data_IF_461940448277
#
_entry.id   IF_461940448277
#
_cell.length_a   1.000
_cell.length_b   1.000
_cell.length_c   1.000
_cell.angle_alpha   90.00
_cell.angle_beta   90.00
_cell.angle_gamma   90.00
#
_symmetry.space_group_name_H-M   'P 1'
#
loop_
_entity.id
_entity.type
_entity.pdbx_description
1 polymer ?
#
# COMPACT_ATOMS: atom_id res chain seq x y z
N UNK A 1 -29.89 34.27 59.56
CA UNK A 1 -29.82 34.39 58.14
C UNK A 1 -28.70 34.26 57.42
N UNK A 2 -27.45 34.53 58.33
CA UNK A 2 -26.02 34.33 57.85
C UNK A 2 -25.37 33.05 57.90
N UNK A 3 -25.50 32.03 58.64
CA UNK A 3 -24.97 30.59 58.51
C UNK A 3 -25.60 30.04 57.64
N UNK A 4 -26.73 30.07 57.10
CA UNK A 4 -27.20 29.37 55.55
C UNK A 4 -26.48 29.78 54.50
N UNK A 5 -26.73 31.01 54.24
CA UNK A 5 -25.74 31.46 52.88
C UNK A 5 -24.52 30.92 52.77
N UNK A 6 -23.34 30.79 54.09
CA UNK A 6 -21.83 29.87 53.63
C UNK A 6 -22.22 28.97 53.05
N UNK A 7 -23.13 27.84 53.23
CA UNK A 7 -23.59 26.31 53.52
C UNK A 7 -23.63 26.19 52.04
N UNK A 8 -24.65 27.36 51.21
CA UNK A 8 -24.80 27.25 49.43
C UNK A 8 -23.98 27.54 48.77
N UNK A 9 -23.11 28.72 49.38
CA UNK A 9 -22.33 29.24 48.17
C UNK A 9 -20.92 27.82 48.33
N UNK A 10 -20.50 27.32 49.49
CA UNK A 10 -19.71 26.24 49.54
C UNK A 10 -20.04 24.85 49.02
N UNK A 11 -21.53 24.33 48.71
CA UNK A 11 -22.14 23.64 48.06
C UNK A 11 -22.02 23.80 46.19
N UNK A 12 -22.41 24.78 45.67
CA UNK A 12 -22.12 25.29 45.00
C UNK A 12 -20.58 25.24 44.09
N UNK A 13 -19.77 25.86 44.93
CA UNK A 13 -18.37 26.03 44.63
C UNK A 13 -17.84 24.21 44.18
N UNK A 14 -18.58 23.32 45.03
CA UNK A 14 -17.97 22.04 44.99
C UNK A 14 -18.71 21.07 43.98
N UNK A 15 -19.50 21.66 43.78
CA UNK A 15 -20.15 21.36 42.34
C UNK A 15 -20.10 21.46 40.92
N UNK A 16 -19.30 23.25 41.23
CA UNK A 16 -18.49 23.54 40.27
C UNK A 16 -17.13 23.22 39.45
N UNK A 17 -16.42 22.65 40.72
CA UNK A 17 -15.29 22.14 40.96
C UNK A 17 -15.16 20.63 39.84
N UNK A 18 -16.56 19.73 40.10
CA UNK A 18 -16.63 18.50 39.62
C UNK A 18 -17.56 18.41 38.42
N UNK A 19 -17.87 20.10 37.87
CA UNK A 19 -18.17 19.35 36.18
C UNK A 19 -17.27 19.85 35.36
N UNK A 20 -15.69 20.70 35.93
CA UNK A 20 -15.03 20.94 35.26
C UNK A 20 -14.33 19.78 34.72
N UNK A 21 -13.95 18.92 35.32
CA UNK A 21 -12.87 17.70 35.20
C UNK A 21 -13.42 16.68 34.15
N UNK A 22 -15.12 16.83 33.75
CA UNK A 22 -15.53 15.82 32.56
C UNK A 22 -15.58 16.32 31.07
N UNK A 23 -14.83 16.69 30.46
CA UNK A 23 -14.95 16.22 29.06
C UNK A 23 -13.70 17.28 28.40
N UNK A 24 -12.31 16.94 28.73
CA UNK A 24 -11.21 16.75 27.87
C UNK A 24 -11.55 15.10 27.37
N UNK A 25 -12.40 15.05 26.34
CA UNK A 25 -12.30 13.67 25.56
C UNK A 25 -10.75 14.03 24.56
N UNK A 26 -9.57 13.17 24.88
CA UNK A 26 -8.88 13.27 23.96
C UNK A 26 -8.85 13.43 22.64
N UNK A 27 -8.79 14.75 21.99
CA UNK A 27 -9.11 15.01 20.39
C UNK A 27 -7.48 13.89 19.81
N UNK A 28 -8.04 12.65 19.44
CA UNK A 28 -7.56 12.13 18.56
C UNK A 28 -7.22 12.68 17.68
N UNK A 29 -5.61 12.79 17.36
CA UNK A 29 -4.67 13.57 16.57
C UNK A 29 -4.87 12.63 15.15
N UNK A 30 -5.60 12.65 14.10
CA UNK A 30 -6.07 12.04 13.20
C UNK A 30 -4.54 11.65 12.42
N UNK A 31 -4.79 10.30 12.16
CA UNK A 31 -3.14 9.87 11.06
C UNK A 31 -3.25 9.79 9.83
N UNK A 32 -2.44 10.46 8.83
CA UNK A 32 -2.49 10.59 7.75
C UNK A 32 -1.72 9.15 7.01
N UNK A 33 -2.14 8.47 6.60
CA UNK A 33 -1.57 6.81 5.80
C UNK A 33 -1.63 6.90 4.57
N UNK A 34 -0.31 6.60 4.21
CA UNK A 34 0.18 6.40 3.14
C UNK A 34 0.43 5.10 1.88
N UNK A 35 -0.70 4.89 1.05
CA UNK A 35 0.30 3.51 0.51
C UNK A 35 1.25 3.65 -0.82
N UNK A 36 1.73 3.32 -1.25
CA UNK A 36 2.61 3.46 -1.93
C UNK A 36 3.00 1.80 -3.02
N UNK A 37 2.91 2.45 -4.12
CA UNK A 37 3.36 0.98 -4.77
C UNK A 37 4.91 1.13 -5.19
N UNK A 38 5.32 -0.14 -5.36
CA UNK A 38 6.65 -0.56 -5.24
C UNK A 38 7.32 0.25 -6.50
N UNK A 39 8.40 0.63 -6.55
CA UNK A 39 9.03 0.62 -7.96
C UNK A 39 9.58 -0.22 -9.06
N UNK A 40 9.49 0.36 -10.12
CA UNK A 40 9.43 -0.30 -11.40
C UNK A 40 10.31 -1.65 -11.16
N UNK A 41 9.97 -3.22 -12.01
CA UNK A 41 10.95 -3.84 -11.48
C UNK A 41 11.26 -4.45 -13.36
N UNK A 42 11.63 -5.44 -13.11
CA UNK A 42 12.23 -6.31 -14.83
C UNK A 42 10.99 -6.66 -15.21
N UNK A 43 10.11 -7.46 -14.25
CA UNK A 43 8.72 -8.02 -14.48
C UNK A 43 7.59 -6.93 -14.97
N UNK A 44 7.59 -5.54 -14.63
CA UNK A 44 7.36 -4.87 -14.58
C UNK A 44 7.25 -4.55 -16.14
N UNK A 45 8.36 -4.05 -16.87
CA UNK A 45 8.57 -3.79 -18.11
C UNK A 45 8.73 -4.82 -18.48
N UNK A 46 8.49 -6.18 -18.66
CA UNK A 46 8.36 -7.45 -19.29
C UNK A 46 6.96 -7.46 -19.38
N UNK A 47 5.69 -6.92 -18.70
CA UNK A 47 4.64 -7.32 -18.78
C UNK A 47 4.62 -8.96 -18.31
N UNK A 48 5.44 -9.10 -16.83
CA UNK A 48 5.15 -10.19 -16.49
C UNK A 48 4.43 -10.16 -15.24
N UNK A 49 3.24 -11.41 -14.83
CA UNK A 49 2.54 -11.50 -13.69
C UNK A 49 3.33 -12.01 -12.64
N UNK A 50 3.92 -10.77 -11.09
CA UNK A 50 4.85 -11.22 -10.59
C UNK A 50 3.97 -12.05 -9.30
N UNK A 51 3.26 -11.25 -9.01
CA UNK A 51 1.67 -12.00 -7.63
C UNK A 51 2.91 -11.78 -6.49
N UNK A 52 2.63 -13.22 -5.61
CA UNK A 52 3.50 -14.08 -4.68
C UNK A 52 5.21 -13.89 -4.75
N UNK A 53 5.92 -14.02 -5.85
CA UNK A 53 7.17 -14.23 -6.41
C UNK A 53 7.57 -12.63 -5.66
N UNK A 54 8.50 -13.55 -4.97
CA UNK A 54 9.26 -12.67 -3.45
C UNK A 54 10.60 -12.36 -3.47
N UNK A 55 11.06 -12.83 -4.71
CA UNK A 55 12.24 -12.04 -5.15
C UNK A 55 12.97 -11.31 -5.97
N UNK A 56 11.48 -10.79 -7.11
CA UNK A 56 11.94 -9.67 -8.30
C UNK A 56 12.09 -8.41 -7.33
N UNK A 57 13.12 -7.63 -7.92
CA UNK A 57 13.82 -6.45 -7.59
C UNK A 57 13.55 -5.17 -8.67
N UNK A 58 14.12 -4.02 -8.01
CA UNK A 58 13.97 -2.99 -8.66
C UNK A 58 14.90 -2.91 -9.86
N UNK A 59 14.32 -2.42 -11.27
CA UNK A 59 15.56 -1.99 -11.80
C UNK A 59 16.29 -0.62 -11.23
N UNK A 60 16.86 -0.43 -12.14
CA UNK A 60 17.93 0.78 -11.72
C UNK A 60 16.89 2.15 -11.83
N UNK A 61 16.14 2.04 -12.97
CA UNK A 61 15.16 3.53 -12.86
C UNK A 61 14.06 3.38 -11.90
N UNK A 62 13.81 2.11 -11.29
CA UNK A 62 13.15 1.72 -10.10
C UNK A 62 13.50 2.02 -9.13
N UNK A 63 15.12 1.91 -8.90
CA UNK A 63 15.39 2.99 -7.50
C UNK A 63 15.40 4.23 -7.93
N UNK A 64 15.27 4.83 -8.97
CA UNK A 64 15.49 6.19 -9.52
C UNK A 64 14.45 6.91 -8.96
N UNK A 65 12.85 6.02 -9.32
CA UNK A 65 12.22 6.49 -9.15
C UNK A 65 11.24 7.01 -7.69
N UNK A 66 12.11 6.08 -6.70
CA UNK A 66 11.45 5.57 -5.37
C UNK A 66 12.74 6.85 -4.76
N UNK A 67 14.08 7.13 -5.17
CA UNK A 67 15.10 8.11 -5.14
C UNK A 67 14.34 9.64 -5.04
N UNK A 68 13.59 9.72 -6.57
CA UNK A 68 12.92 10.99 -6.70
C UNK A 68 11.82 11.10 -6.30
N UNK A 69 11.03 10.62 -5.86
CA UNK A 69 9.77 10.17 -5.12
C UNK A 69 10.05 10.80 -3.37
N UNK A 70 11.15 10.10 -2.82
CA UNK A 70 11.33 10.47 -1.78
C UNK A 70 11.75 12.35 -1.48
N UNK A 71 12.65 12.35 -2.30
CA UNK A 71 12.91 14.06 -2.95
C UNK A 71 11.33 14.79 -2.86
N UNK A 72 10.62 14.25 -3.76
CA UNK A 72 9.22 14.81 -3.97
C UNK A 72 8.55 15.16 -2.46
N UNK A 73 8.37 13.66 -1.84
CA UNK A 73 7.55 13.59 -0.62
C UNK A 73 8.25 14.59 0.72
N UNK A 74 9.78 14.94 0.53
CA UNK A 74 10.31 15.78 1.32
C UNK A 74 9.93 17.30 1.01
N UNK A 75 9.56 17.25 -0.78
CA UNK A 75 9.75 18.83 -1.13
C UNK A 75 7.83 19.44 -0.83
N UNK A 76 7.19 18.10 -0.26
CA UNK A 76 5.84 18.25 -0.05
C UNK A 76 5.51 18.53 1.57
N UNK A 77 6.57 18.20 2.29
CA UNK A 77 6.69 18.38 3.93
C UNK A 77 6.50 16.97 4.68
N UNK A 78 6.35 15.96 3.85
CA UNK A 78 5.93 14.60 4.26
C UNK A 78 7.23 13.92 4.75
N UNK A 79 6.78 13.88 6.00
CA UNK A 79 7.90 12.96 6.82
C UNK A 79 7.44 12.20 7.17
N UNK A 80 7.53 10.40 8.01
CA UNK A 80 6.69 9.53 8.63
C UNK A 80 7.07 9.44 9.74
N UNK A 81 6.07 8.99 10.40
CA UNK A 81 6.51 8.28 12.05
C UNK A 81 6.66 7.06 11.87
N UNK A 82 6.36 6.17 11.08
CA UNK A 82 6.72 4.59 10.61
C UNK A 82 6.38 4.65 8.75
N UNK A 83 7.45 3.29 8.54
CA UNK A 83 7.07 2.89 7.22
C UNK A 83 7.04 1.38 7.55
N UNK A 84 5.96 1.19 7.10
CA UNK A 84 5.50 -0.52 7.28
C UNK A 84 6.03 -0.89 5.22
N UNK A 85 6.35 -2.27 4.99
CA UNK A 85 6.87 -2.50 4.17
C UNK A 85 5.92 -3.81 3.63
N UNK A 86 5.97 -4.17 2.36
CA UNK A 86 5.50 -5.58 2.10
C UNK A 86 6.96 -6.51 2.21
N UNK A 87 6.79 -7.61 2.51
CA UNK A 87 8.20 -8.70 2.99
C UNK A 87 8.73 -8.76 1.45
N UNK A 88 8.14 -8.84 0.35
CA UNK A 88 8.80 -8.93 -1.01
C UNK A 88 10.00 -7.69 -1.52
N UNK A 89 10.75 -8.37 -2.03
CA UNK A 89 12.13 -7.56 -2.46
C UNK A 89 12.12 -6.54 -2.82
N UNK A 90 11.15 -6.64 -3.81
CA UNK A 90 10.50 -5.00 -4.49
C UNK A 90 10.12 -4.10 -3.90
N UNK A 91 9.02 -4.42 -3.00
CA UNK A 91 8.63 -3.12 -1.90
C UNK A 91 9.44 -2.98 -0.86
N UNK A 92 9.97 -4.04 -0.54
CA UNK A 92 11.09 -3.65 0.67
C UNK A 92 12.53 -2.77 0.25
N UNK A 93 13.01 -3.04 -1.03
CA UNK A 93 14.01 -2.13 -1.30
C UNK A 93 13.26 -1.09 -1.96
N UNK A 94 12.39 -0.51 -2.47
CA UNK A 94 11.59 0.65 -2.56
C UNK A 94 11.41 1.55 -1.25
N UNK A 95 11.13 0.64 0.00
CA UNK A 95 11.03 1.22 1.22
C UNK A 95 12.63 1.55 1.67
N UNK A 96 13.45 1.06 1.44
CA UNK A 96 14.74 1.54 1.72
C UNK A 96 15.43 2.67 1.38
N UNK A 97 15.13 2.65 -0.02
CA UNK A 97 15.44 3.81 -0.84
C UNK A 97 14.64 5.39 -0.10
N UNK A 98 13.42 4.74 0.45
CA UNK A 98 12.34 6.13 0.76
C UNK A 98 13.01 6.64 1.90
N UNK A 99 13.20 5.61 2.87
CA UNK A 99 13.63 5.84 4.42
C UNK A 99 15.27 6.25 4.06
N UNK A 100 15.97 5.74 3.18
CA UNK A 100 17.38 6.44 2.89
C UNK A 100 17.44 7.91 2.57
N UNK A 101 16.30 8.53 1.55
CA UNK A 101 15.88 9.51 1.27
C UNK A 101 15.21 10.70 2.40
N UNK A 102 15.42 10.21 3.71
CA UNK A 102 14.88 11.24 4.77
C UNK A 102 13.28 11.18 4.74
N UNK A 103 12.89 9.79 4.14
CA UNK A 103 11.51 9.40 4.63
C UNK A 103 10.46 9.39 5.69
N UNK A 104 11.37 8.70 6.66
CA UNK A 104 11.24 8.34 7.99
C UNK A 104 11.94 6.98 8.13
N UNK A 105 11.47 6.55 9.56
CA UNK A 105 12.74 5.77 9.90
C UNK A 105 12.74 3.98 9.31
N UNK A 106 13.84 3.26 9.28
CA UNK A 106 13.70 1.71 9.03
C UNK A 106 12.16 1.23 8.83
N UNK A 107 12.31 0.60 7.16
CA UNK A 107 10.70 -0.15 7.18
C UNK A 107 10.90 -1.08 7.67
N UNK A 108 9.37 -1.43 9.16
CA UNK A 108 8.68 -2.99 9.20
C UNK A 108 8.37 -3.59 8.20
N UNK A 109 8.81 -4.89 8.32
CA UNK A 109 7.54 -6.04 7.02
C UNK A 109 6.67 -6.46 8.52
N UNK A 110 5.59 -6.43 6.91
CA UNK A 110 3.89 -6.85 7.30
C UNK A 110 4.03 -7.40 6.25
N UNK A 111 3.80 -9.21 6.82
CA UNK A 111 3.20 -10.08 5.78
C UNK A 111 1.87 -9.79 4.79
N UNK A 112 1.00 -8.71 5.64
CA UNK A 112 -0.22 -8.27 4.94
C UNK A 112 -0.46 -7.62 3.76
N UNK A 113 0.74 -6.97 3.81
CA UNK A 113 1.01 -5.98 2.95
C UNK A 113 1.63 -6.22 1.49
N UNK A 114 1.62 -7.93 1.59
CA UNK A 114 2.21 -8.70 0.01
C UNK A 114 1.08 -8.29 -1.27
N UNK A 115 1.72 -8.80 -2.07
CA UNK A 115 0.62 -8.98 -3.36
C UNK A 115 -0.04 -10.45 -3.09
N UNK A 116 -1.43 -9.87 -3.89
CA UNK A 116 -2.07 -10.87 -4.17
C UNK A 116 -0.98 -12.13 -4.76
N UNK A 117 -1.52 -13.43 -4.82
CA UNK A 117 -1.05 -14.38 -5.21
C UNK A 117 -1.59 -14.92 -6.18
N UNK A 118 -1.35 -14.82 -7.53
CA UNK A 118 -2.10 -15.54 -8.36
C UNK A 118 -1.70 -16.81 -9.19
N UNK A 119 -1.07 -17.78 -8.07
CA UNK A 119 -0.88 -19.19 -8.52
C UNK A 119 -0.11 -19.20 -9.66
N UNK A 120 -1.08 -20.26 -10.62
CA UNK A 120 -0.20 -20.72 -12.06
C UNK A 120 0.18 -19.64 -12.93
N UNK A 121 -0.85 -18.54 -12.43
CA UNK A 121 -0.74 -17.34 -13.34
C UNK A 121 0.64 -16.34 -13.58
N UNK A 122 1.79 -16.91 -12.25
CA UNK A 122 2.58 -15.80 -11.71
C UNK A 122 3.78 -16.46 -12.70
N UNK A 123 4.51 -15.59 -12.88
CA UNK A 123 5.57 -15.54 -14.21
C UNK A 123 5.06 -15.86 -15.45
N UNK A 124 3.83 -15.69 -16.24
CA UNK A 124 2.87 -16.00 -17.19
C UNK A 124 3.06 -14.20 -17.92
N UNK A 125 3.50 -13.72 -19.01
CA UNK A 125 3.36 -12.24 -19.59
C UNK A 125 1.65 -11.95 -19.71
N UNK A 126 1.16 -10.85 -19.67
CA UNK A 126 -0.01 -10.34 -19.70
C UNK A 126 0.05 -9.34 -21.00
N UNK A 127 -0.62 -9.14 -21.49
CA UNK A 127 -0.80 -8.11 -22.65
C UNK A 127 -2.43 -7.99 -22.87
N UNK A 128 -2.74 -6.75 -22.92
CA UNK A 128 -4.36 -6.11 -22.92
C UNK A 128 -4.83 -6.94 -24.28
N UNK A 129 -5.84 -7.35 -24.04
CA UNK A 129 -6.53 -8.08 -25.29
C UNK A 129 -5.90 -9.33 -25.41
N UNK A 130 -4.59 -9.95 -24.93
CA UNK A 130 -4.07 -11.09 -24.98
C UNK A 130 -4.22 -11.84 -24.00
N UNK A 131 -4.51 -12.44 -23.46
CA UNK A 131 -4.88 -13.65 -21.78
C UNK A 131 -4.67 -14.73 -22.25
N UNK A 132 -3.68 -15.67 -21.23
CA UNK A 132 -3.73 -16.98 -20.98
C UNK A 132 -4.64 -17.97 -21.19
N UNK A 133 -6.11 -17.15 -20.63
CA UNK A 133 -7.19 -18.06 -20.35
C UNK A 133 -8.65 -16.47 -20.00
N UNK A 134 -9.54 -16.57 -20.29
CA UNK A 134 -10.63 -16.27 -19.59
C UNK A 134 -10.82 -15.39 -18.89
N UNK A 135 -10.23 -16.85 -17.83
CA UNK A 135 -10.47 -16.22 -16.25
C UNK A 135 -9.43 -15.27 -16.07
N UNK A 136 -8.22 -15.32 -16.51
CA UNK A 136 -7.28 -13.83 -16.37
C UNK A 136 -7.63 -12.87 -17.09
N UNK A 137 -8.56 -12.70 -18.19
CA UNK A 137 -9.27 -11.60 -19.14
C UNK A 137 -10.64 -10.55 -18.10
N UNK A 138 -11.07 -11.99 -17.40
CA UNK A 138 -12.07 -11.44 -16.32
C UNK A 138 -11.03 -10.78 -15.19
N UNK A 139 -10.17 -10.88 -14.63
CA UNK A 139 -9.50 -10.74 -13.60
C UNK A 139 -9.28 -8.94 -14.40
N UNK A 140 -8.42 -8.76 -15.45
CA UNK A 140 -8.12 -7.42 -15.61
C UNK A 140 -8.93 -6.93 -16.55
N UNK A 141 -9.71 -7.26 -16.86
CA UNK A 141 -10.54 -6.47 -18.27
C UNK A 141 -12.16 -6.17 -17.26
N UNK A 142 -12.72 -7.05 -16.74
CA UNK A 142 -14.04 -7.49 -16.32
C UNK A 142 -14.41 -7.46 -14.95
N UNK A 143 -14.99 -7.76 -14.15
CA UNK A 143 -15.25 -7.53 -12.30
C UNK A 143 -14.15 -9.06 -12.07
N UNK A 144 -13.66 -8.26 -11.15
CA UNK A 144 -12.61 -9.33 -10.58
C UNK A 144 -13.12 -9.72 -8.71
N UNK A 145 -14.30 -9.88 -9.20
CA UNK A 145 -14.93 -10.32 -8.09
C UNK A 145 -15.53 -11.63 -8.74
N UNK A 146 -15.36 -11.75 -10.29
CA UNK A 146 -15.69 -13.31 -10.96
C UNK A 146 -14.44 -14.15 -11.31
N UNK A 147 -13.65 -13.50 -10.78
CA UNK A 147 -12.10 -13.84 -10.84
C UNK A 147 -12.12 -15.02 -9.50
N UNK A 148 -11.64 -16.44 -10.55
CA UNK A 148 -11.22 -17.89 -9.65
C UNK A 148 -9.93 -17.78 -9.20
N UNK A 149 -9.30 -17.90 -8.09
CA UNK A 149 -8.17 -18.19 -7.75
C UNK A 149 -7.53 -19.61 -8.52
N UNK A 150 -7.01 -20.04 -9.01
CA UNK A 150 -5.77 -21.21 -9.60
C UNK A 150 -4.36 -21.80 -9.21
N UNK A 151 -4.60 -22.81 -8.57
CA UNK A 151 -3.13 -23.07 -8.48
C UNK A 151 -3.22 -22.74 -6.97
N UNK A 152 -1.51 -23.58 -5.98
CA UNK A 152 -1.26 -23.47 -4.34
C UNK A 152 -1.46 -21.95 -4.26
N UNK A 153 -1.64 -21.50 -3.26
CA UNK A 153 -1.66 -20.42 -2.48
C UNK A 153 -2.28 -18.78 -3.50
N UNK A 154 -3.37 -19.32 -4.36
CA UNK A 154 -4.04 -18.05 -5.37
C UNK A 154 -4.69 -17.94 -4.39
N UNK A 155 -4.76 -16.41 -4.45
CA UNK A 155 -5.97 -15.50 -3.56
C UNK A 155 -6.99 -14.74 -4.23
N UNK A 156 -8.36 -15.05 -3.60
CA UNK A 156 -9.43 -13.64 -4.16
C UNK A 156 -8.73 -12.73 -3.69
N UNK A 157 -9.55 -11.30 -4.65
CA UNK A 157 -9.34 -10.05 -4.20
C UNK A 157 -10.20 -9.60 -2.60
N UNK A 158 -11.09 -10.27 -2.56
CA UNK A 158 -11.53 -10.24 -1.47
C UNK A 158 -10.63 -10.86 0.02
N UNK A 159 -10.00 -11.60 -0.56
CA UNK A 159 -8.72 -12.18 1.27
C UNK A 159 -7.85 -11.16 0.74
N UNK A 160 -7.11 -10.51 -0.26
CA UNK A 160 -6.26 -9.56 -0.14
C UNK A 160 -7.06 -8.21 0.78
N UNK A 161 -8.20 -8.01 0.58
CA UNK A 161 -9.31 -6.72 1.41
C UNK A 161 -9.08 -7.58 2.58
N UNK A 162 -9.23 -8.35 2.99
CA UNK A 162 -9.48 -8.90 4.23
C UNK A 162 -8.53 -8.67 5.30
N UNK A 163 -6.86 -9.51 4.53
CA UNK A 163 -5.91 -9.50 5.12
C UNK A 163 -5.39 -7.42 5.59
N UNK A 164 -5.91 -6.88 4.51
CA UNK A 164 -5.63 -5.30 4.45
C UNK A 164 -6.34 -4.81 5.69
N UNK A 165 -7.77 -5.15 6.11
CA UNK A 165 -8.65 -4.40 6.82
C UNK A 165 -7.99 -4.88 8.55
N UNK A 166 -7.53 -6.28 8.81
CA UNK A 166 -6.82 -6.92 9.58
C UNK A 166 -5.89 -5.87 9.48
N UNK A 167 -4.87 -5.56 8.88
CA UNK A 167 -3.41 -4.54 9.20
C UNK A 167 -3.73 -3.17 9.66
N UNK A 168 -4.39 -2.78 8.63
CA UNK A 168 -5.43 -0.97 8.98
C UNK A 168 -5.72 -1.38 10.91
N UNK A 169 -6.58 -2.33 11.25
CA UNK A 169 -7.38 -2.40 12.39
C UNK A 169 -6.32 -2.79 13.44
N UNK A 170 -5.60 -3.86 13.51
CA UNK A 170 -4.58 -4.09 14.11
C UNK A 170 -3.00 -3.39 14.69
N UNK A 171 -2.65 -3.25 13.76
CA UNK A 171 -1.44 -2.04 13.31
C UNK A 171 -1.79 -0.52 13.51
N UNK A 172 -2.49 -0.09 12.28
CA UNK A 172 -2.74 1.11 12.37
C UNK A 172 -3.72 1.92 13.43
N UNK A 173 -4.63 1.45 13.83
CA UNK A 173 -5.25 2.04 14.61
C UNK A 173 -4.97 2.12 16.11
N UNK A 174 -4.16 1.44 16.16
CA UNK A 174 -3.44 1.49 18.06
C UNK A 174 -2.34 2.17 17.82
N UNK A 175 -1.82 2.75 16.74
CA UNK A 175 -0.94 4.18 16.19
C UNK A 175 -1.93 5.35 16.73
N UNK A 176 -3.28 5.24 17.36
CA UNK A 176 -3.75 6.72 17.57
C UNK A 176 -3.39 7.52 18.34
N UNK A 177 -3.55 8.61 18.60
CA UNK A 177 -2.52 9.81 19.42
C UNK A 177 -1.21 9.24 19.67
N UNK A 178 -0.25 8.50 19.05
CA UNK A 178 0.82 8.17 19.31
C UNK A 178 1.97 8.56 18.07
N UNK A 179 1.50 8.75 16.66
CA UNK A 179 1.79 9.36 15.48
C UNK A 179 0.91 10.05 14.45
N UNK A 180 1.19 10.73 13.86
CA UNK A 180 0.55 11.70 12.73
C UNK A 180 0.61 10.96 11.26
N UNK A 181 1.86 10.53 10.84
CA UNK A 181 2.04 10.12 9.76
C UNK A 181 2.37 8.51 9.18
N UNK A 182 1.74 7.40 8.39
CA UNK A 182 2.53 6.25 8.21
C UNK A 182 2.68 6.39 6.66
N UNK A 183 3.77 5.63 6.44
CA UNK A 183 3.88 5.01 5.18
C UNK A 183 3.92 4.01 4.84
N UNK A 184 3.41 2.95 3.94
CA UNK A 184 2.82 1.54 3.66
C UNK A 184 3.77 1.63 2.36
N UNK A 185 4.80 0.95 2.07
CA UNK A 185 5.41 0.27 0.64
C UNK A 185 4.52 -0.80 0.42
N UNK A 186 3.86 -1.11 -0.47
CA UNK A 186 2.99 -2.34 -0.95
C UNK A 186 3.26 -3.11 -2.53
N UNK A 187 1.87 -3.20 -3.55
CA UNK A 187 1.68 -3.03 -4.53
C UNK A 187 0.52 -2.93 -5.00
N UNK A 188 0.24 -3.56 -6.33
CA UNK A 188 -0.94 -2.53 -7.35
C UNK A 188 -2.04 -3.23 -6.68
N UNK A 189 -2.02 -4.27 -6.59
CA UNK A 189 -3.54 -4.92 -6.26
C UNK A 189 -4.01 -4.45 -4.65
N UNK A 190 -2.79 -4.46 -3.65
CA UNK A 190 -3.05 -4.16 -2.47
C UNK A 190 -4.30 -2.70 -2.25
N UNK A 191 -3.11 -2.04 -3.18
CA UNK A 191 -3.62 -0.33 -3.48
C UNK A 191 -5.20 -0.33 -3.98
N UNK A 192 -5.46 -1.28 -5.11
CA UNK A 192 -6.83 -1.82 -5.47
C UNK A 192 -7.76 -1.84 -4.16
N UNK A 193 -7.29 -2.54 -3.23
CA UNK A 193 -8.51 -3.37 -2.40
C UNK A 193 -8.34 -2.03 -1.54
N UNK A 194 -7.22 -1.29 -1.16
CA UNK A 194 -7.59 -0.67 -0.09
C UNK A 194 -8.50 0.54 -0.02
N UNK A 195 -8.52 0.98 -1.51
CA UNK A 195 -9.46 1.86 -2.41
C UNK A 195 -11.08 1.56 -2.02
N UNK A 196 -11.23 0.18 -2.57
CA UNK A 196 -12.50 -0.61 -2.25
C UNK A 196 -12.42 -1.02 -0.94
N UNK A 197 -11.61 -1.27 0.49
CA UNK A 197 -12.11 -1.23 1.50
C UNK A 197 -12.43 -0.16 2.43
N UNK A 198 -11.84 0.94 1.87
CA UNK A 198 -12.45 1.96 2.40
C UNK A 198 -13.40 3.42 2.10
N UNK A 199 -13.52 3.16 0.94
CA UNK A 199 -14.71 3.61 0.08
C UNK A 199 -15.76 2.76 -0.44
N UNK A 200 -15.98 1.99 -0.42
CA UNK A 200 -16.98 0.82 -0.55
C UNK A 200 -17.57 1.00 -2.00
N UNK A 201 -18.93 1.30 -1.80
CA UNK A 201 -19.33 1.60 -3.62
C UNK A 201 -19.19 3.28 -3.60
N UNK A 202 -18.56 3.81 -3.13
CA UNK A 202 -18.41 5.27 -3.92
C UNK A 202 -16.79 5.25 -4.02
N UNK A 203 -16.25 3.68 -4.15
CA UNK A 203 -14.71 3.89 -4.66
C UNK A 203 -13.98 4.22 -6.23
N UNK A 204 -13.69 4.95 -6.65
CA UNK A 204 -13.42 5.89 -7.94
C UNK A 204 -12.98 4.68 -9.14
N UNK A 205 -13.66 4.34 -10.02
CA UNK A 205 -13.49 3.28 -10.80
C UNK A 205 -12.07 3.52 -11.00
N UNK A 206 -11.59 4.16 -11.53
CA UNK A 206 -10.19 4.82 -11.90
C UNK A 206 -9.15 3.91 -10.62
N UNK A 207 -9.57 4.23 -9.68
CA UNK A 207 -8.26 3.68 -8.98
C UNK A 207 -9.03 2.02 -8.24
N UNK A 208 -10.12 1.80 -8.66
CA UNK A 208 -10.19 0.40 -8.14
C UNK A 208 -9.87 -0.28 -9.22
N UNK A 209 -10.37 -0.17 -11.19
CA UNK A 209 -10.08 -1.16 -11.88
C UNK A 209 -8.96 -0.71 -13.17
N UNK A 210 -8.06 0.16 -12.67
CA UNK A 210 -6.46 0.04 -12.99
C UNK A 210 -5.50 0.07 -12.72
N UNK A 211 -4.42 -0.76 -13.26
CA UNK A 211 -3.42 -1.02 -12.85
C UNK A 211 -2.54 0.50 -12.25
N UNK A 212 -1.85 0.50 -10.93
CA UNK A 212 -1.70 1.55 -10.43
C UNK A 212 -0.26 1.52 -10.79
N UNK A 213 0.22 3.25 -11.11
CA UNK A 213 1.32 3.67 -11.58
C UNK A 213 2.81 2.78 -10.58
N UNK A 214 3.73 3.06 -10.99
CA UNK A 214 4.73 2.42 -9.66
C UNK A 214 5.55 3.57 -9.12
N UNK A 215 5.57 3.50 -7.47
CA UNK A 215 5.83 4.76 -6.97
C UNK A 215 4.47 5.48 -6.83
N UNK A 216 2.78 5.35 -7.64
CA UNK A 216 1.75 5.81 -7.07
C UNK A 216 1.54 5.82 -5.98
N UNK A 217 0.94 6.69 -4.83
CA UNK A 217 0.34 6.80 -3.89
C UNK A 217 -0.81 7.07 -3.68
N UNK A 218 -1.47 6.26 -2.70
CA UNK A 218 -2.99 6.85 -2.02
C UNK A 218 -2.74 6.90 -0.72
N UNK A 219 -3.94 8.47 -0.36
CA UNK A 219 -3.85 8.75 0.78
C UNK A 219 -5.02 8.09 1.70
N UNK A 220 -4.86 7.65 2.73
CA UNK A 220 -6.36 7.27 3.23
C UNK A 220 -6.16 8.27 4.82
N UNK A 221 -7.46 8.49 5.58
CA UNK A 221 -7.08 8.99 6.95
C UNK A 221 -7.36 8.57 8.08
N UNK A 222 -7.31 8.47 9.05
CA UNK A 222 -8.13 7.50 10.21
C UNK A 222 -8.19 8.43 10.93
N UNK A 223 -9.12 9.09 11.75
CA UNK A 223 -9.89 9.89 12.42
C UNK A 223 -11.49 9.80 13.37
N UNK A 224 -11.15 9.52 14.54
CA UNK A 224 -12.96 9.08 15.57
C UNK A 224 -12.71 8.02 14.90
N UNK A 225 -12.26 6.97 15.40
CA UNK A 225 -12.52 5.56 14.75
C UNK A 225 -12.86 5.02 13.30
N UNK A 226 -12.50 5.62 12.31
CA UNK A 226 -13.05 5.49 10.99
C UNK A 226 -11.61 5.85 9.79
N UNK A 227 -11.76 4.88 9.20
CA UNK A 227 -11.16 5.82 7.87
C UNK A 227 -11.56 5.87 6.65
N UNK A 228 -11.02 7.07 6.13
CA UNK A 228 -11.56 7.73 4.95
C UNK A 228 -10.66 7.97 4.05
N UNK A 229 -11.10 7.67 2.80
CA UNK A 229 -10.44 8.17 1.52
C UNK A 229 -10.09 9.05 1.42
N UNK A 230 -8.78 9.98 1.01
CA UNK A 230 -8.48 11.09 0.73
C UNK A 230 -7.53 10.79 -0.85
N UNK A 231 -6.42 11.97 -1.14
CA UNK A 231 -6.03 11.75 -2.84
C UNK A 231 -5.29 10.21 -2.99
N UNK A 232 -6.38 9.56 -4.07
CA UNK A 232 -5.71 8.68 -4.62
C UNK A 232 -4.56 8.57 -6.21
N UNK A 233 -3.70 7.91 -6.32
CA UNK A 233 -2.87 7.94 -7.88
C UNK A 233 -2.08 9.19 -7.80
N UNK A 234 -1.77 9.65 -6.91
CA UNK A 234 -0.80 11.02 -6.59
C UNK A 234 0.90 10.20 -6.70
N UNK A 235 1.42 11.14 -7.61
CA UNK A 235 2.75 10.91 -7.97
C UNK A 235 3.93 11.96 -7.40
N UNK A 236 4.80 11.96 -7.44
CA UNK A 236 6.08 12.59 -6.42
C UNK A 236 7.44 12.43 -7.52
N UNK A 237 7.14 12.42 -8.65
CA UNK A 237 8.10 12.55 -9.47
C UNK A 237 7.21 12.82 -11.27
N UNK A 238 8.81 13.41 -11.84
CA UNK A 238 8.18 14.13 -13.14
C UNK A 238 7.58 13.17 -14.14
N UNK A 239 6.44 13.53 -14.73
CA UNK A 239 5.37 12.80 -15.82
C UNK A 239 6.66 11.88 -16.64
N UNK A 240 7.37 12.87 -17.19
CA UNK A 240 8.89 12.29 -17.90
C UNK A 240 9.60 11.15 -17.98
N UNK A 241 9.47 10.75 -16.76
CA UNK A 241 10.60 9.63 -16.36
C UNK A 241 9.47 8.45 -16.49
N UNK A 242 8.02 8.64 -17.08
CA UNK A 242 7.14 7.20 -17.52
C UNK A 242 7.43 7.29 -19.74
N UNK A 243 7.70 8.64 -20.12
CA UNK A 243 8.11 8.22 -21.18
C UNK A 243 9.33 7.64 -21.67
N UNK A 244 8.81 6.24 -22.26
CA UNK A 244 9.44 5.47 -22.68
C UNK A 244 10.73 6.37 -23.55
N UNK A 245 11.66 6.91 -23.47
CA UNK A 245 12.83 6.93 -24.78
C UNK A 245 12.00 5.54 -25.79
N UNK A 246 11.81 6.15 -27.06
CA UNK A 246 11.37 4.96 -27.89
C UNK A 246 12.91 4.04 -28.19
N UNK A 247 13.02 2.95 -27.81
CA UNK A 247 13.83 2.06 -27.97
C UNK A 247 14.75 2.24 -29.35
N UNK A 248 15.53 2.51 -29.54
CA UNK A 248 16.10 2.24 -31.25
C UNK A 248 15.86 1.04 -31.79
N UNK A 249 14.89 0.99 -32.69
CA UNK A 249 14.35 -0.55 -33.34
C UNK A 249 15.81 -1.23 -33.94
N UNK A 250 16.46 -2.20 -33.48
CA UNK A 250 17.46 -2.78 -33.98
C UNK A 250 18.06 -3.56 -32.52
N UNK A 251 17.39 -5.12 -32.49
CA UNK A 251 18.19 -6.05 -32.49
C UNK A 251 17.30 -6.97 -31.97
N UNK A 252 16.96 -8.24 -33.08
CA UNK A 252 15.77 -9.06 -32.11
C UNK A 252 17.04 -10.23 -31.98
N UNK A 253 16.61 -10.41 -30.54
CA UNK A 253 16.85 -11.19 -30.02
C UNK A 253 16.02 -12.31 -29.51
N UNK A 254 16.73 -13.52 -30.72
CA UNK A 254 15.96 -15.07 -30.72
C UNK A 254 15.71 -15.46 -29.19
N UNK A 255 14.60 -15.76 -29.36
CA UNK A 255 14.38 -16.19 -27.37
C UNK A 255 14.53 -17.56 -27.21
N UNK A 256 15.24 -17.75 -26.17
CA UNK A 256 15.67 -18.40 -25.24
C UNK A 256 14.40 -18.31 -23.90
N UNK A 257 13.87 -18.94 -23.94
CA UNK A 257 12.93 -19.13 -22.92
C UNK A 257 13.24 -19.91 -21.29
N UNK A 258 13.19 -18.69 -20.30
CA UNK A 258 14.09 -18.80 -19.26
C UNK A 258 13.44 -19.59 -18.14
N UNK A 259 11.94 -20.47 -18.57
CA UNK A 259 11.79 -20.84 -17.61
C UNK A 259 12.55 -22.57 -17.35
N UNK A 260 13.14 -23.09 -17.87
CA UNK A 260 14.15 -24.62 -17.52
C UNK A 260 14.69 -24.10 -16.55
N UNK A 261 15.50 -23.00 -16.06
CA UNK A 261 16.38 -22.78 -15.17
C UNK A 261 16.41 -23.02 -13.64
N UNK A 262 15.07 -22.87 -13.07
CA UNK A 262 14.71 -22.55 -11.76
C UNK A 262 13.59 -24.10 -11.29
N UNK A 263 14.83 -25.26 -11.30
CA UNK A 263 14.25 -26.74 -10.52
C UNK A 263 15.18 -27.39 -10.07
N UNK A 264 16.13 -26.73 -8.97
CA UNK A 264 16.99 -27.40 -8.23
C UNK A 264 16.65 -27.10 -6.62
N UNK A 265 15.59 -27.43 -6.03
CA UNK A 265 15.87 -27.03 -4.32
C UNK A 265 17.23 -27.74 -4.29
N UNK A 266 18.41 -27.60 -3.26
CA UNK A 266 19.26 -28.38 -2.79
C UNK A 266 18.78 -28.86 -1.51
N UNK A 267 18.33 -30.89 -1.51
CA UNK A 267 17.97 -31.48 -0.37
C UNK A 267 18.61 -31.20 0.98
N UNK A 268 17.71 -30.48 2.21
CA UNK A 268 17.95 -30.48 3.47
C UNK A 268 18.32 -32.21 3.57
N UNK A 269 19.41 -32.73 3.50
CA UNK A 269 19.77 -33.86 4.19
C UNK A 269 20.10 -34.07 5.64
N UNK A 270 19.51 -34.80 6.62
CA UNK A 270 19.64 -35.30 7.83
C UNK A 270 20.11 -34.11 8.79
#
# INVERSE_FOLDING_TARGET
MRVMKNRVDSLMRRTALILAFAFALPVSAAIDIYFLRHGETTWNRAKILQGSVAYTDLTAHGVRMAEVTAKGMAAAGLHFDRIYTSPYRRARHTAEVLAAGGAGPAPVDDVRLREMCFGRYEGMRYVKGSYPDENLRIFFEGDVEQYVPQGEGAETFNQVGARLRDFLENEVRPLDGKVTRVLCVAHSLVLRALVREVAGASAPTSATKTLQRNCCVHAIRYENGRFTLGETGRIFYPVEMFEKKAEPKGVGCQGTNPVSAVRETPGLGR
#
